data_IF_554012593372
#
_entry.id   IF_554012593372
#
_cell.length_a   1.000
_cell.length_b   1.000
_cell.length_c   1.000
_cell.angle_alpha   90.00
_cell.angle_beta   90.00
_cell.angle_gamma   90.00
#
_symmetry.space_group_name_H-M   'P 1'
#
loop_
_entity.id
_entity.type
_entity.pdbx_description
1 polymer ?
#
# COMPACT_ATOMS: atom_id res chain seq x y z
N UNK A 1 -20.99 10.54 -0.10
CA UNK A 1 -19.34 10.52 -0.39
C UNK A 1 -18.55 9.27 0.38
N UNK A 2 -17.98 8.24 -0.08
CA UNK A 2 -17.62 7.50 0.35
C UNK A 2 -15.94 7.98 0.46
N UNK A 3 -15.50 8.30 1.45
CA UNK A 3 -14.18 8.59 1.87
C UNK A 3 -13.08 8.12 0.96
N UNK A 4 -12.02 9.45 1.66
CA UNK A 4 -10.72 9.89 0.62
C UNK A 4 -9.89 8.30 1.61
N UNK A 5 -8.31 8.44 0.37
CA UNK A 5 -7.52 7.04 0.66
C UNK A 5 -6.80 7.79 1.78
N UNK A 6 -7.16 6.60 2.87
CA UNK A 6 -6.51 7.21 3.72
C UNK A 6 -4.55 7.48 3.99
N UNK A 7 -4.16 8.50 4.34
CA UNK A 7 -3.30 8.52 4.65
C UNK A 7 -2.33 7.71 5.33
N UNK A 8 -1.10 7.64 5.65
CA UNK A 8 -0.18 6.93 6.85
C UNK A 8 -0.54 7.51 8.15
N UNK A 9 -0.47 8.52 8.25
CA UNK A 9 -1.07 9.17 9.58
C UNK A 9 -2.50 8.69 10.13
N UNK A 10 -3.47 8.62 9.18
CA UNK A 10 -4.82 8.17 9.76
C UNK A 10 -4.73 6.48 9.88
N UNK A 11 -4.36 5.27 8.97
CA UNK A 11 -4.00 4.31 8.76
C UNK A 11 -3.11 3.80 9.23
N UNK A 12 -2.45 3.83 11.04
CA UNK A 12 -1.02 3.26 10.66
C UNK A 12 -1.24 1.36 10.13
N UNK A 13 -2.31 1.23 10.81
CA UNK A 13 -2.79 -0.60 10.55
C UNK A 13 -2.18 -0.71 8.99
N UNK A 14 -2.63 -0.06 8.27
CA UNK A 14 -2.84 -0.59 6.89
C UNK A 14 -1.45 -0.56 6.17
N UNK A 15 -0.13 0.27 6.95
CA UNK A 15 1.07 1.02 6.64
C UNK A 15 1.84 -0.63 5.76
N UNK A 16 1.56 -1.58 6.08
CA UNK A 16 2.63 -2.91 5.47
C UNK A 16 1.34 -3.80 4.58
N UNK A 17 0.48 -3.64 4.65
CA UNK A 17 -0.84 -4.10 3.75
C UNK A 17 -0.21 -3.90 2.39
N UNK A 18 0.07 -5.29 1.69
CA UNK A 18 0.99 -5.28 0.26
C UNK A 18 -0.04 -4.30 -0.80
N UNK A 19 -1.66 -4.25 -0.92
CA UNK A 19 -2.31 -3.55 -1.80
C UNK A 19 -2.42 -2.23 -1.41
N UNK A 20 -1.78 -1.81 -0.45
CA UNK A 20 -1.22 -0.34 0.10
C UNK A 20 0.06 0.26 -0.21
N UNK A 21 0.97 -0.70 -0.65
CA UNK A 21 2.26 -0.21 -0.90
C UNK A 21 2.53 0.08 -2.23
N UNK A 22 2.54 1.07 -2.48
CA UNK A 22 2.13 1.62 -4.16
C UNK A 22 3.40 2.90 -4.60
N UNK A 23 4.15 2.89 -5.41
CA UNK A 23 4.58 3.79 -5.86
C UNK A 23 3.99 4.87 -6.29
N UNK A 24 4.06 6.08 -6.06
CA UNK A 24 3.80 7.76 -6.55
C UNK A 24 5.08 7.94 -7.08
N UNK A 25 5.10 9.37 -7.80
CA UNK A 25 6.17 10.48 -8.02
C UNK A 25 6.27 11.28 -7.06
N UNK A 26 7.44 12.11 -6.91
CA UNK A 26 8.14 12.82 -6.22
C UNK A 26 6.95 14.42 -5.82
N UNK A 27 6.94 14.52 -7.16
CA UNK A 27 5.96 16.01 -6.66
C UNK A 27 4.15 15.55 -6.53
N UNK A 28 3.43 14.45 -6.37
CA UNK A 28 2.46 14.04 -6.78
C UNK A 28 2.19 13.58 -5.12
N UNK A 29 3.31 12.79 -4.68
CA UNK A 29 3.14 12.29 -3.15
C UNK A 29 3.92 13.83 -1.78
N UNK A 30 4.72 14.42 -2.27
CA UNK A 30 5.28 15.05 -1.35
C UNK A 30 4.79 16.34 -2.08
N UNK A 31 5.00 16.88 -3.29
CA UNK A 31 4.83 18.40 -3.87
C UNK A 31 3.41 18.63 -3.62
N UNK A 32 2.10 17.65 -3.97
CA UNK A 32 0.53 17.77 -3.99
C UNK A 32 0.17 17.14 -2.90
N UNK A 33 0.60 17.08 -1.70
CA UNK A 33 0.41 15.88 -0.36
C UNK A 33 -0.65 14.62 -0.72
N UNK A 34 0.06 13.83 -1.40
CA UNK A 34 -0.22 12.43 -2.01
C UNK A 34 -0.99 12.34 -2.99
N UNK A 35 -1.60 13.78 -3.85
CA UNK A 35 -2.59 13.52 -4.83
C UNK A 35 -3.96 12.70 -4.47
N UNK A 36 -4.30 12.65 -3.51
CA UNK A 36 -5.12 11.66 -3.22
C UNK A 36 -5.87 10.83 -4.03
N UNK A 37 -6.69 12.13 -4.73
CA UNK A 37 -7.67 11.67 -5.51
C UNK A 37 -7.41 10.99 -7.13
N UNK A 38 -6.40 11.57 -7.59
CA UNK A 38 -6.02 10.45 -8.66
C UNK A 38 -5.14 9.00 -8.05
N UNK A 39 -5.09 9.34 -7.08
CA UNK A 39 -4.03 8.33 -6.67
C UNK A 39 -5.08 7.30 -6.44
N UNK A 40 -6.60 7.14 -5.72
CA UNK A 40 -7.74 6.55 -5.53
C UNK A 40 -7.92 5.79 -6.76
N UNK A 41 -7.99 6.81 -7.96
CA UNK A 41 -7.89 6.41 -9.33
C UNK A 41 -7.82 5.60 -9.94
N UNK A 42 -6.05 5.24 -9.61
CA UNK A 42 -5.09 4.50 -10.04
C UNK A 42 -5.28 3.02 -9.48
N UNK A 43 -5.43 3.43 -7.87
CA UNK A 43 -5.59 2.23 -6.94
C UNK A 43 -7.07 1.24 -7.61
N UNK A 44 -7.97 2.45 -7.80
CA UNK A 44 -9.25 1.04 -8.36
C UNK A 44 -8.69 0.61 -9.73
N UNK A 45 -8.36 1.46 -10.65
CA UNK A 45 -8.10 0.38 -11.76
C UNK A 45 -7.11 -0.70 -11.39
N UNK A 46 -5.87 -0.56 -10.62
CA UNK A 46 -5.16 -1.49 -10.08
C UNK A 46 -5.54 -2.99 -10.14
N UNK A 47 -6.17 -2.85 -8.50
CA UNK A 47 -6.71 -3.84 -7.49
C UNK A 47 -8.22 -3.84 -7.14
N UNK A 48 -9.00 -2.99 -7.93
CA UNK A 48 -10.35 -3.36 -7.97
C UNK A 48 -11.07 -1.92 -7.44
N UNK A 49 -12.14 -1.32 -7.36
CA UNK A 49 -13.56 -0.60 -6.86
C UNK A 49 -13.75 -1.03 -5.31
N UNK A 50 -14.19 -2.56 -5.07
CA UNK A 50 -14.26 -3.39 -4.11
C UNK A 50 -13.06 -3.35 -2.91
N UNK A 51 -11.83 -3.56 -3.61
CA UNK A 51 -10.52 -3.52 -2.71
C UNK A 51 -10.13 -2.49 -2.24
N UNK A 52 -10.53 -1.67 -2.65
CA UNK A 52 -9.86 -0.17 -2.38
C UNK A 52 -11.17 0.25 -1.07
N UNK A 53 -12.42 0.25 -1.46
CA UNK A 53 -13.44 0.42 -0.67
C UNK A 53 -13.35 -0.44 0.47
N UNK A 54 -12.67 -1.46 0.41
CA UNK A 54 -12.05 -2.19 1.88
C UNK A 54 -11.21 -1.52 2.55
N UNK A 55 -10.20 -0.86 1.73
CA UNK A 55 -9.05 -0.37 2.71
C UNK A 55 -9.47 0.97 3.34
N UNK A 56 -10.20 1.94 2.49
CA UNK A 56 -10.84 3.37 2.90
C UNK A 56 -11.78 3.02 4.15
N UNK A 57 -12.53 1.65 4.42
CA UNK A 57 -13.54 1.55 5.34
C UNK A 57 -12.51 0.51 6.44
N UNK A 58 -11.44 0.10 6.10
CA UNK A 58 -10.76 -0.42 7.57
C UNK A 58 -10.76 0.27 8.62
N UNK A 59 -11.27 0.42 9.35
CA UNK A 59 -10.80 0.72 10.50
C UNK A 59 -10.47 0.41 12.35
N UNK A 60 -9.74 -1.12 11.87
CA UNK A 60 -9.40 -1.76 12.71
C UNK A 60 -7.82 -0.67 13.22
N UNK A 61 -7.89 -0.95 14.65
CA UNK A 61 -6.64 -0.83 15.85
C UNK A 61 -5.74 -1.71 15.32
N UNK A 62 -4.99 -1.42 15.21
CA UNK A 62 -3.48 -2.67 14.76
C UNK A 62 -2.38 -2.05 15.30
N UNK A 63 -1.39 -2.35 16.60
CA UNK A 63 0.01 -2.21 16.89
C UNK A 63 0.90 -3.44 16.14
N UNK A 64 1.62 -2.63 15.24
CA UNK A 64 2.67 -3.78 14.44
C UNK A 64 3.64 -3.82 15.97
N UNK A 65 4.35 -5.26 16.12
CA UNK A 65 5.22 -6.03 17.16
C UNK A 65 6.54 -5.56 16.04
N UNK A 66 7.58 -5.65 16.69
CA UNK A 66 9.06 -5.67 15.94
C UNK A 66 9.04 -7.27 15.16
N UNK A 67 8.71 -8.33 15.78
CA UNK A 67 8.64 -9.87 15.26
C UNK A 67 7.74 -9.49 13.87
N UNK A 68 6.92 -9.17 14.13
CA UNK A 68 5.65 -8.87 12.93
C UNK A 68 6.59 -8.20 11.48
N UNK A 69 6.77 -6.73 12.04
CA UNK A 69 8.14 -5.73 11.17
C UNK A 69 9.19 -6.96 10.53
N UNK A 70 9.70 -7.86 11.10
CA UNK A 70 10.68 -8.87 10.96
C UNK A 70 10.43 -9.87 9.90
N UNK A 71 9.26 -10.21 10.10
CA UNK A 71 8.92 -11.17 9.42
C UNK A 71 8.05 -10.74 7.89
N UNK A 72 7.78 -9.41 7.61
CA UNK A 72 7.28 -8.94 6.83
C UNK A 72 8.37 -8.78 5.99
N UNK A 73 9.37 -7.79 6.77
CA UNK A 73 11.02 -7.72 5.86
C UNK A 73 11.40 -8.95 5.20
N UNK A 74 11.32 -10.01 5.96
CA UNK A 74 11.79 -11.50 5.54
C UNK A 74 11.16 -11.70 4.22
N UNK A 75 9.25 -11.88 4.25
CA UNK A 75 9.11 -11.79 2.83
C UNK A 75 9.34 -10.97 2.58
N UNK A 76 9.60 -9.86 2.44
CA UNK A 76 9.70 -8.80 0.52
C UNK A 76 11.00 -9.14 0.81
N UNK A 77 12.07 -9.43 1.26
CA UNK A 77 13.11 -9.77 0.83
C UNK A 77 13.20 -11.45 -0.30
N UNK A 78 12.11 -12.51 0.26
CA UNK A 78 12.45 -13.67 -0.61
C UNK A 78 10.74 -12.98 -1.80
N UNK A 79 10.01 -12.22 -1.88
CA UNK A 79 9.91 -12.03 -2.81
C UNK A 79 10.34 -11.46 -3.76
N UNK A 80 11.38 -10.40 -3.32
CA UNK A 80 11.94 -9.45 -4.05
C UNK A 80 13.34 -10.80 -5.10
N UNK A 81 13.83 -11.61 -4.53
CA UNK A 81 14.51 -12.69 -4.53
C UNK A 81 13.76 -13.70 -5.89
N UNK A 82 12.48 -13.86 -5.60
CA UNK A 82 12.16 -15.09 -6.54
C UNK A 82 11.52 -14.10 -7.94
N UNK A 83 11.26 -12.61 -7.70
CA UNK A 83 11.02 -11.68 -8.55
C UNK A 83 12.20 -11.40 -9.88
N UNK A 84 13.32 -11.02 -9.07
CA UNK A 84 14.56 -11.30 -9.56
C UNK A 84 14.77 -12.52 -10.48
N UNK A 85 14.87 -13.82 -9.77
CA UNK A 85 14.85 -14.80 -10.45
C UNK A 85 13.78 -15.09 -11.84
N UNK A 86 12.49 -14.64 -12.16
CA UNK A 86 11.54 -14.74 -13.05
C UNK A 86 11.83 -14.06 -14.00
N UNK A 87 12.63 -12.66 -13.90
CA UNK A 87 13.34 -11.61 -14.58
C UNK A 87 14.76 -12.33 -15.47
N UNK A 88 14.97 -13.08 -15.24
CA UNK A 88 16.42 -13.29 -15.37
C UNK A 88 16.30 -14.77 -16.31
N UNK A 89 15.07 -15.15 -16.08
CA UNK A 89 14.70 -16.25 -16.91
C UNK A 89 13.83 -16.39 -17.98
N UNK A 90 13.33 -15.09 -18.42
CA UNK A 90 12.28 -14.70 -19.14
C UNK A 90 13.00 -13.81 -20.09
#
# INVERSE_FOLDING_TARGET
MPATTETVAKASHLRFTRININLQCDDCNVGKSGNIKAYRVGLVEKIGEAAVQGLDNDNRIHRWTIEELEAIRLQAYADLRALKKRLEAA
#
